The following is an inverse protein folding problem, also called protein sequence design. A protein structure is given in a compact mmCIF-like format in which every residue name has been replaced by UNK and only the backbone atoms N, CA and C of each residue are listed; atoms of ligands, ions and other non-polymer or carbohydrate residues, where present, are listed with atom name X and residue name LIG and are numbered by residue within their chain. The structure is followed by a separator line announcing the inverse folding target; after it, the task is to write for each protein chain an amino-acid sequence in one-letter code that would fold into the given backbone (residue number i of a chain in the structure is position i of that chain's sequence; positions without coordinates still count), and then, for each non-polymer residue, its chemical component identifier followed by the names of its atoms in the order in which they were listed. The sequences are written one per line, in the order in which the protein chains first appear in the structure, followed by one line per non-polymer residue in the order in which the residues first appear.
data_IF_443432978016
#
_entry.id   IF_443432978016
#
_cell.length_a   1.000
_cell.length_b   1.000
_cell.length_c   1.000
_cell.angle_alpha   90.00
_cell.angle_beta   90.00
_cell.angle_gamma   90.00
#
_symmetry.space_group_name_H-M   'P 1'
#
loop_
_entity.id
_entity.type
_entity.pdbx_description
1 polymer ?
#
# COMPACT_ATOMS: atom_id res chain seq x y z
N UNK A 1 -31.56 -12.19 3.86
CA UNK A 1 -30.36 -11.43 3.60
C UNK A 1 -30.11 -11.25 4.80
N UNK A 2 -28.60 -12.91 5.90
CA UNK A 2 -28.20 -12.95 6.71
C UNK A 2 -27.04 -11.18 6.31
N UNK A 3 -26.89 -10.37 7.68
CA UNK A 3 -26.60 -9.53 7.93
C UNK A 3 -25.14 -10.01 8.06
N UNK A 4 -23.88 -9.66 7.30
CA UNK A 4 -22.69 -10.70 7.81
C UNK A 4 -21.85 -9.43 8.37
N UNK A 5 -21.60 -10.32 9.80
CA UNK A 5 -20.26 -9.67 10.36
C UNK A 5 -19.48 -8.97 10.25
N UNK A 6 -19.35 -7.78 10.73
CA UNK A 6 -18.05 -6.81 10.48
C UNK A 6 -16.92 -7.84 10.31
N UNK A 7 -16.63 -8.81 10.84
CA UNK A 7 -15.77 -9.84 11.15
C UNK A 7 -15.61 -10.86 10.14
N UNK A 8 -16.64 -11.37 9.48
CA UNK A 8 -16.89 -11.89 8.61
C UNK A 8 -16.44 -11.65 6.91
N UNK A 9 -16.35 -10.39 6.90
CA UNK A 9 -16.28 -9.05 5.68
C UNK A 9 -15.36 -9.13 5.86
N UNK A 10 -14.65 -8.73 7.14
CA UNK A 10 -13.58 -8.28 7.13
C UNK A 10 -12.15 -9.32 6.82
N UNK A 11 -13.04 -10.65 7.53
CA UNK A 11 -11.89 -11.64 6.73
C UNK A 11 -11.77 -12.38 5.41
N UNK A 12 -13.36 -11.86 4.93
CA UNK A 12 -13.43 -12.16 3.21
C UNK A 12 -12.34 -11.38 2.74
N UNK A 13 -12.52 -10.26 2.92
CA UNK A 13 -11.64 -9.20 2.23
C UNK A 13 -10.13 -8.22 2.79
N UNK A 14 -9.73 -9.43 3.50
CA UNK A 14 -8.62 -8.99 4.06
C UNK A 14 -7.17 -8.40 3.56
N UNK A 15 -6.96 -8.77 2.46
CA UNK A 15 -5.62 -9.05 1.14
C UNK A 15 -6.65 -7.14 0.74
N UNK A 16 -7.44 -7.26 0.22
CA UNK A 16 -7.63 -5.82 -0.34
C UNK A 16 -7.79 -4.39 0.57
N UNK A 17 -8.48 -4.85 2.23
CA UNK A 17 -8.36 -4.30 2.85
C UNK A 17 -6.75 -3.33 3.09
N UNK A 18 -5.87 -4.81 3.64
CA UNK A 18 -4.31 -4.10 3.83
C UNK A 18 -3.91 -3.63 2.43
N UNK A 19 -4.14 -3.56 1.46
CA UNK A 19 -4.16 -3.11 -0.07
C UNK A 19 -4.38 -1.52 0.23
N UNK A 20 -6.22 -1.66 0.38
CA UNK A 20 -6.42 -0.24 0.64
C UNK A 20 -5.74 0.97 1.46
N UNK A 21 -5.76 -0.02 2.60
CA UNK A 21 -5.03 0.65 3.93
C UNK A 21 -3.57 1.09 3.39
N UNK A 22 -2.72 0.37 2.95
CA UNK A 22 -1.41 0.41 2.69
C UNK A 22 -0.84 1.70 1.55
N UNK A 23 -2.49 1.61 0.55
CA UNK A 23 -2.20 2.52 -0.67
C UNK A 23 -2.56 4.02 0.15
N UNK A 24 -3.65 4.36 0.56
CA UNK A 24 -3.97 5.58 1.05
C UNK A 24 -3.12 5.69 2.61
N UNK A 25 -2.94 5.17 3.41
CA UNK A 25 -2.22 5.50 4.13
C UNK A 25 -0.42 6.03 3.60
N UNK A 26 0.31 5.27 3.06
CA UNK A 26 0.96 5.92 2.39
C UNK A 26 0.96 7.20 1.98
N UNK A 27 0.19 7.58 0.94
CA UNK A 27 -0.10 8.68 0.03
C UNK A 27 -0.62 9.67 0.94
N UNK A 28 -1.53 9.40 2.13
CA UNK A 28 -1.37 10.82 2.91
C UNK A 28 -0.41 10.92 3.45
N UNK A 29 0.52 10.28 4.19
CA UNK A 29 1.55 10.37 4.27
C UNK A 29 2.26 11.19 3.77
N UNK A 30 2.84 10.67 2.29
CA UNK A 30 3.16 11.75 1.47
C UNK A 30 2.67 13.15 1.31
N UNK A 31 1.29 13.69 1.24
CA UNK A 31 0.82 14.32 1.21
C UNK A 31 0.97 15.35 2.29
N UNK A 32 1.30 14.92 3.48
CA UNK A 32 1.49 15.91 4.55
C UNK A 32 2.85 16.34 4.77
N UNK A 33 3.74 15.43 4.72
CA UNK A 33 5.41 15.68 4.65
C UNK A 33 6.15 15.80 3.08
N UNK A 34 6.06 16.35 2.24
CA UNK A 34 6.48 16.24 1.20
C UNK A 34 7.38 16.51 1.22
N UNK A 35 8.44 17.04 1.85
CA UNK A 35 9.73 17.83 1.47
C UNK A 35 10.61 16.34 2.61
N UNK A 36 11.70 15.80 1.99
CA UNK A 36 12.65 14.69 2.25
C UNK A 36 13.66 14.56 1.59
N UNK A 37 15.13 14.94 2.14
CA UNK A 37 15.65 14.06 0.86
C UNK A 37 16.46 12.81 1.01
N UNK A 38 15.95 12.14 0.07
CA UNK A 38 16.28 10.76 0.23
C UNK A 38 15.49 9.47 1.18
N UNK A 39 15.12 9.94 2.31
CA UNK A 39 15.05 8.99 3.20
C UNK A 39 13.47 8.28 3.72
N UNK A 40 12.40 9.73 3.47
CA UNK A 40 11.39 9.82 4.39
C UNK A 40 10.04 9.38 3.42
N UNK A 41 10.28 9.28 2.33
CA UNK A 41 9.37 8.58 1.33
C UNK A 41 9.02 7.09 1.63
N UNK A 42 10.77 6.67 1.60
CA UNK A 42 10.68 5.00 2.08
C UNK A 42 10.00 4.44 3.61
N UNK A 43 10.21 5.39 4.50
CA UNK A 43 9.30 5.45 6.08
C UNK A 43 8.13 5.68 6.12
N UNK A 44 7.03 6.46 5.03
CA UNK A 44 5.75 6.08 4.80
C UNK A 44 5.76 5.30 3.80
N UNK A 45 5.84 4.60 3.12
CA UNK A 45 5.47 3.50 2.51
C UNK A 45 5.65 2.15 3.82
N UNK A 46 6.95 2.37 4.58
CA UNK A 46 6.91 1.17 5.59
C UNK A 46 6.07 1.40 6.36
N UNK A 47 5.23 2.56 7.10
CA UNK A 47 4.52 2.68 8.17
C UNK A 47 2.69 2.38 7.62
N UNK A 48 3.04 2.75 6.18
CA UNK A 48 1.76 2.40 5.42
C UNK A 48 1.42 0.72 5.20
N UNK A 49 2.14 0.43 4.70
CA UNK A 49 2.47 -1.09 4.71
C UNK A 49 2.53 -2.21 6.12
N UNK A 50 3.32 -1.52 6.98
CA UNK A 50 3.35 -1.49 8.12
C UNK A 50 1.67 -1.84 8.95
N UNK A 51 1.00 -0.91 8.92
CA UNK A 51 -0.35 -0.45 9.21
C UNK A 51 -1.31 -1.41 8.00
N UNK A 52 -1.22 -1.85 7.02
CA UNK A 52 -1.63 -2.53 6.38
C UNK A 52 -1.52 -4.58 6.38
N UNK A 53 -0.31 -4.68 6.32
CA UNK A 53 -0.27 -5.78 6.85
C UNK A 53 -0.46 -6.31 8.16
N UNK A 54 -0.79 -5.67 8.87
CA UNK A 54 -1.44 -5.74 10.36
C UNK A 54 -3.13 -5.83 10.75
N UNK A 55 -3.47 -5.16 9.27
CA UNK A 55 -4.79 -5.33 9.48
C UNK A 55 -5.47 -6.62 8.51
N UNK A 56 -4.44 -7.00 7.88
CA UNK A 56 -4.87 -7.96 7.23
C UNK A 56 -4.70 -9.64 7.56
N UNK A 57 -2.80 -9.51 8.24
CA UNK A 57 -2.66 -10.98 9.31
C UNK A 57 -3.78 -10.80 10.26
N UNK A 58 -3.90 -9.54 11.04
CA UNK A 58 -5.38 -9.92 12.30
C UNK A 58 -6.91 -10.61 11.74
N UNK A 59 -6.88 -10.52 10.37
CA UNK A 59 -8.17 -11.39 10.04
C UNK A 59 -7.27 -11.97 8.67
N UNK A 60 -6.95 -12.59 9.21
CA UNK A 60 -5.75 -13.75 8.12
C UNK A 60 -6.82 -15.55 7.84
N UNK A 61 -7.10 -15.66 6.75
CA UNK A 61 -7.91 -16.83 6.91
C UNK A 61 -6.87 -18.18 7.25
N UNK A 62 -7.46 -19.17 7.81
CA UNK A 62 -6.62 -20.21 8.16
C UNK A 62 -6.19 -21.16 6.90
N UNK A 63 -7.00 -21.00 5.88
CA UNK A 63 -6.53 -21.28 4.22
C UNK A 63 -5.52 -20.75 3.77
N UNK A 64 -4.80 -19.39 4.21
CA UNK A 64 -4.25 -18.73 3.84
C UNK A 64 -2.77 -18.66 4.17
N UNK A 65 -1.54 -18.86 2.72
CA UNK A 65 -0.27 -18.87 3.31
C UNK A 65 0.10 -17.54 4.07
N UNK A 66 0.89 -17.12 4.83
CA UNK A 66 1.08 -16.12 5.52
C UNK A 66 2.09 -15.26 4.57
N UNK A 67 2.91 -16.07 4.43
CA UNK A 67 3.77 -15.59 3.93
C UNK A 67 3.84 -15.05 1.94
N UNK A 68 2.91 -15.63 1.41
CA UNK A 68 2.21 -15.44 0.26
C UNK A 68 1.36 -14.24 0.17
N UNK A 69 0.74 -14.20 1.27
CA UNK A 69 -0.10 -13.09 1.70
C UNK A 69 0.50 -11.95 2.10
N UNK A 70 1.34 -11.82 2.53
CA UNK A 70 2.16 -10.90 3.01
C UNK A 70 2.84 -10.27 1.63
N UNK A 71 3.62 -11.14 1.04
CA UNK A 71 4.43 -10.64 -0.06
C UNK A 71 3.22 -10.02 -1.65
N UNK A 72 2.23 -10.63 -1.44
CA UNK A 72 0.86 -9.94 -2.02
C UNK A 72 0.36 -8.61 -1.95
N UNK A 73 0.53 -8.66 -0.49
CA UNK A 73 -0.72 -7.28 0.02
C UNK A 73 0.77 -6.23 -0.04
N UNK A 74 1.83 -6.66 0.51
CA UNK A 74 3.16 -5.50 0.21
C UNK A 74 3.34 -5.09 -1.03
N UNK A 75 3.59 -6.24 -1.92
CA UNK A 75 3.44 -5.56 -3.63
C UNK A 75 2.64 -5.10 -4.33
N UNK A 76 1.33 -5.34 -4.08
CA UNK A 76 0.38 -4.75 -4.50
C UNK A 76 -0.03 -3.21 -4.17
N UNK A 77 -0.10 -3.23 -2.67
CA UNK A 77 -0.38 -2.13 -2.07
C UNK A 77 0.99 -1.20 -2.58
N UNK A 78 2.26 -1.39 -2.32
CA UNK A 78 3.17 -0.30 -3.05
C UNK A 78 2.73 0.22 -4.31
N UNK A 79 2.62 -0.93 -5.31
CA UNK A 79 2.02 -0.27 -6.50
C UNK A 79 1.27 0.76 -6.21
N UNK A 80 -0.08 0.59 -5.58
CA UNK A 80 -1.20 1.22 -5.67
C UNK A 80 -0.99 2.49 -4.99
N UNK A 81 -0.11 2.57 -3.79
CA UNK A 81 0.26 3.64 -3.31
C UNK A 81 1.53 4.99 -4.72
N UNK A 82 1.90 4.08 -5.14
CA UNK A 82 2.52 5.14 -6.11
C UNK A 82 2.04 5.51 -7.11
N UNK A 83 0.34 4.98 -7.54
CA UNK A 83 -0.67 5.21 -8.24
C UNK A 83 -1.02 6.21 -7.95
N UNK A 84 -1.82 5.86 -6.84
CA UNK A 84 -2.34 7.19 -5.66
C UNK A 84 -1.63 8.31 -5.57
N UNK A 85 -0.08 8.11 -5.38
CA UNK A 85 0.37 9.77 -5.16
C UNK A 85 0.59 10.40 -6.80
N UNK A 86 0.71 9.59 -7.77
CA UNK A 86 0.67 10.32 -8.95
C UNK A 86 -0.76 10.79 -9.25
N UNK A 87 -1.83 10.10 -8.78
CA UNK A 87 -3.03 10.38 -9.39
C UNK A 87 -3.30 12.07 -7.81
N UNK A 88 -2.91 11.75 -6.81
CA UNK A 88 -3.22 13.37 -6.18
C UNK A 88 -2.29 14.66 -6.28
N UNK A 89 -0.70 14.07 -6.97
CA UNK A 89 0.07 14.93 -7.25
C UNK A 89 -0.92 15.57 -9.00
N UNK A 90 -0.83 14.60 -9.36
CA UNK A 90 -2.12 15.45 -11.03
C UNK A 90 -3.27 15.66 -10.68
N UNK A 91 -4.42 15.61 -9.51
CA UNK A 91 -5.35 16.25 -9.35
C UNK A 91 -4.92 17.92 -8.51
N UNK A 92 -3.58 17.93 -7.79
CA UNK A 92 -3.65 19.11 -7.28
C UNK A 92 -3.41 20.25 -8.58
N UNK A 93 -2.26 19.68 -9.36
CA UNK A 93 -1.86 20.13 -10.42
C UNK A 93 -2.88 20.67 -11.24
N UNK A 94 -3.75 20.09 -11.31
CA UNK A 94 -4.66 20.61 -12.24
C UNK A 94 -5.69 21.13 -11.59
N UNK A 95 -5.78 21.58 -10.34
CA UNK A 95 -6.53 22.67 -9.95
C UNK A 95 -5.83 24.12 -10.16
N UNK A 96 -4.37 24.43 -10.45
CA UNK A 96 -4.16 25.41 -10.45
C UNK A 96 -4.00 25.69 -12.27
N UNK A 97 -3.59 24.40 -12.98
CA UNK A 97 -3.31 24.09 -13.83
C UNK A 97 -3.83 24.03 -15.54
N UNK A 98 -5.36 23.46 -15.07
CA UNK A 98 -6.06 22.76 -16.13
C UNK A 98 -6.17 20.86 -16.27
N UNK A 99 -6.81 20.57 -16.82
CA UNK A 99 -6.64 18.91 -16.74
C UNK A 99 -6.36 19.04 -17.68
N UNK A 100 -4.91 18.09 -17.66
CA UNK A 100 -3.75 17.62 -18.62
C UNK A 100 -3.73 15.81 -18.41
N UNK A 101 -3.88 14.78 -18.96
CA UNK A 101 -4.42 13.48 -18.99
C UNK A 101 -2.78 13.02 -19.39
N UNK A 102 -2.65 14.02 -20.16
CA UNK A 102 -1.12 13.80 -20.89
C UNK A 102 -0.38 13.88 -19.89
N UNK A 103 -0.21 14.82 -19.00
CA UNK A 103 0.66 14.95 -17.57
C UNK A 103 0.79 14.02 -16.40
N UNK A 104 -0.87 13.96 -16.62
CA UNK A 104 -0.55 12.27 -15.81
C UNK A 104 -0.34 10.64 -15.73
N UNK A 105 -0.51 10.83 -16.97
CA UNK A 105 0.55 9.30 -17.65
C UNK A 105 2.18 9.79 -17.39
N UNK A 106 3.03 11.07 -17.79
CA UNK A 106 4.15 11.19 -17.55
C UNK A 106 4.65 11.08 -16.35
N UNK A 107 3.89 11.91 -15.45
CA UNK A 107 4.12 11.78 -13.72
C UNK A 107 4.19 10.29 -13.05
N UNK A 108 3.57 9.71 -13.32
CA UNK A 108 2.80 8.10 -13.76
C UNK A 108 4.32 7.65 -13.85
N UNK A 109 4.37 7.67 -14.97
CA UNK A 109 5.70 6.94 -15.41
C UNK A 109 7.14 7.12 -15.00
N UNK A 110 7.31 8.44 -14.45
CA UNK A 110 8.32 9.20 -14.12
C UNK A 110 8.17 8.59 -12.10
N UNK A 111 7.65 8.48 -11.68
CA UNK A 111 7.20 8.27 -10.43
C UNK A 111 7.90 6.23 -10.05
N UNK A 112 7.15 5.86 -11.27
CA UNK A 112 7.45 4.32 -11.21
C UNK A 112 8.80 3.62 -11.95
N UNK A 113 9.49 4.53 -12.60
CA UNK A 113 10.88 4.61 -13.17
C UNK A 113 11.57 5.01 -11.83
N UNK A 114 11.39 5.81 -11.48
CA UNK A 114 12.68 6.99 -10.27
C UNK A 114 12.28 6.11 -8.44
N UNK A 115 11.18 5.39 -8.64
CA UNK A 115 11.12 5.07 -7.23
C UNK A 115 10.18 3.89 -7.11
N UNK A 116 9.67 3.42 -8.47
CA UNK A 116 8.83 2.11 -8.35
C UNK A 116 10.03 0.51 -8.02
N UNK A 117 11.12 0.43 -8.46
CA UNK A 117 12.11 -0.52 -7.90
C UNK A 117 12.00 -0.32 -6.44
N UNK A 118 12.17 0.48 -5.97
CA UNK A 118 12.74 0.07 -4.25
C UNK A 118 11.30 -0.05 -3.19
N UNK A 119 10.08 0.99 -3.54
CA UNK A 119 8.67 1.01 -3.14
C UNK A 119 8.55 -0.45 -3.36
N UNK A 120 8.62 -1.19 -4.45
CA UNK A 120 7.80 -2.50 -4.76
C UNK A 120 8.94 -3.14 -3.96
N UNK A 121 9.96 -3.36 -3.99
CA UNK A 121 11.25 -4.47 -3.04
C UNK A 121 10.85 -3.99 -1.79
N UNK A 122 11.02 -3.01 -1.02
CA UNK A 122 10.44 -2.59 0.30
C UNK A 122 9.36 -3.24 1.04
N UNK A 123 7.95 -3.08 0.01
CA UNK A 123 6.75 -3.77 0.12
C UNK A 123 7.02 -5.15 0.64
N UNK A 124 7.37 -5.65 -0.68
CA UNK A 124 7.92 -6.94 -0.88
C UNK A 124 8.90 -7.56 0.84
N UNK A 125 9.59 -6.97 0.73
CA UNK A 125 10.65 -7.19 2.07
C UNK A 125 9.59 -7.39 3.44
N UNK A 126 8.86 -5.86 3.38
CA UNK A 126 7.96 -5.46 4.73
C UNK A 126 6.88 -7.01 4.71
N UNK A 127 5.86 -7.31 3.48
CA UNK A 127 5.13 -8.50 3.73
C UNK A 127 5.89 -9.99 3.54
N UNK A 128 7.08 -10.18 3.26
CA UNK A 128 7.68 -11.34 3.14
C UNK A 128 8.27 -11.44 5.28
N UNK A 129 8.51 -10.18 5.50
CA UNK A 129 8.86 -10.00 7.20
C UNK A 129 7.81 -10.38 8.27
N UNK A 130 6.67 -9.65 7.71
CA UNK A 130 5.18 -10.08 8.73
C UNK A 130 4.71 -11.56 8.57
N UNK A 131 4.55 -11.62 6.94
CA UNK A 131 4.23 -13.13 6.99
C UNK A 131 5.25 -14.21 7.20
N UNK A 132 6.18 -14.15 7.73
CA UNK A 132 7.26 -14.65 8.65
C UNK A 132 6.93 -14.55 10.55
N UNK A 133 6.85 -13.40 10.65
CA UNK A 133 6.39 -13.34 12.36
C UNK A 133 5.23 -13.52 12.20
N UNK A 134 4.13 -13.63 12.14
CA UNK A 134 2.57 -14.01 11.71
C UNK A 134 2.79 -15.69 11.85
N UNK A 135 3.27 -16.76 10.44
CA UNK A 135 3.57 -17.45 10.96
C UNK A 135 3.83 -18.49 12.35
N UNK A 136 5.18 -17.68 13.29
CA UNK A 136 5.54 -18.30 13.85
C UNK A 136 4.33 -18.15 15.47
N UNK A 137 3.13 -17.10 15.42
CA UNK A 137 2.47 -16.97 16.45
C UNK A 137 1.17 -18.07 16.25
N UNK A 138 1.00 -18.80 15.26
CA UNK A 138 -0.59 -19.13 14.88
C UNK A 138 0.31 -20.83 15.18
N UNK A 139 1.17 -21.26 15.74
CA UNK A 139 1.80 -22.47 16.52
C UNK A 139 1.46 -22.25 18.02
#
# INVERSE_FOLDING_TARGET
MTVESYSGFAQRHNMMIGVLICGFTTSILFFIMPFGIFFMADIFLVLGCGIGLYFTFKNIKESQSHIKTGIIVGLTGSVLALFLISLFAWILYSLDFGFDFLLFFEYTLSLFLYYGIFYVAVGVMLGYLFGNYYKRRVI
#
